data_IF_812116355348
#
_entry.id   IF_812116355348
#
_cell.length_a   1.000
_cell.length_b   1.000
_cell.length_c   1.000
_cell.angle_alpha   90.00
_cell.angle_beta   90.00
_cell.angle_gamma   90.00
#
_symmetry.space_group_name_H-M   'P 1'
#
loop_
_entity.id
_entity.type
_entity.pdbx_description
1 polymer ?
#
# COMPACT_ATOMS: atom_id res chain seq x y z
N UNK A 1 -21.60 1.45 5.12
CA UNK A 1 -20.65 3.11 5.08
C UNK A 1 -19.80 2.63 3.98
N UNK A 2 -20.20 3.52 3.12
CA UNK A 2 -19.61 3.37 1.79
C UNK A 2 -18.61 4.03 1.47
N UNK A 3 -17.74 4.06 0.07
CA UNK A 3 -16.95 5.07 -0.73
C UNK A 3 -17.17 5.82 -0.45
N UNK A 4 -17.83 6.88 0.29
CA UNK A 4 -17.63 8.39 1.24
C UNK A 4 -16.30 8.41 1.88
N UNK A 5 -16.27 7.85 2.76
CA UNK A 5 -15.21 7.59 3.83
C UNK A 5 -13.91 8.20 3.01
N UNK A 6 -13.33 7.14 2.19
CA UNK A 6 -11.91 8.23 1.48
C UNK A 6 -12.18 9.21 0.48
N UNK A 7 -13.53 9.28 -0.43
CA UNK A 7 -13.53 9.79 -1.21
C UNK A 7 -13.74 11.43 -0.36
N UNK A 8 -14.80 11.32 0.49
CA UNK A 8 -14.78 12.54 1.65
C UNK A 8 -14.01 13.38 2.20
N UNK A 9 -12.69 12.03 2.59
CA UNK A 9 -10.93 12.38 3.25
C UNK A 9 -10.49 13.46 1.96
N UNK A 10 -10.67 12.73 1.10
CA UNK A 10 -9.99 13.20 -0.04
C UNK A 10 -10.27 14.62 -0.39
N UNK A 11 -11.41 14.93 -0.55
CA UNK A 11 -12.56 16.33 -1.03
C UNK A 11 -11.86 16.65 0.41
N UNK A 12 -12.47 16.83 1.48
CA UNK A 12 -12.10 17.34 2.71
C UNK A 12 -11.24 18.13 2.63
N UNK A 13 -10.23 17.32 2.39
CA UNK A 13 -8.23 17.78 2.80
C UNK A 13 -8.21 18.51 1.21
N UNK A 14 -8.85 18.09 0.07
CA UNK A 14 -8.39 19.22 -1.05
C UNK A 14 -9.36 20.31 -1.07
N UNK A 15 -10.58 20.37 0.08
CA UNK A 15 -11.58 21.85 -0.17
C UNK A 15 -10.81 22.81 0.58
N UNK A 16 -10.45 21.76 1.49
CA UNK A 16 -9.62 22.43 2.78
C UNK A 16 -8.38 23.25 2.06
N UNK A 17 -7.15 22.94 1.64
CA UNK A 17 -6.35 23.17 0.65
C UNK A 17 -7.49 24.71 -0.19
N UNK A 18 -7.96 24.01 -0.61
CA UNK A 18 -8.71 25.48 -1.72
C UNK A 18 -9.29 26.69 -1.08
N UNK A 19 -10.13 26.84 0.48
CA UNK A 19 -10.24 27.40 1.10
C UNK A 19 -9.34 28.52 1.98
N UNK A 20 -8.29 27.77 2.05
CA UNK A 20 -7.54 28.32 2.85
C UNK A 20 -6.54 29.35 1.78
N UNK A 21 -7.19 30.30 1.53
CA UNK A 21 -6.91 32.18 0.96
C UNK A 21 -5.65 31.39 0.10
N UNK A 22 -5.69 32.08 -1.34
CA UNK A 22 -4.83 32.26 -2.41
C UNK A 22 -3.62 33.17 -2.18
N UNK A 23 -2.58 32.86 -0.68
CA UNK A 23 -1.65 33.91 -0.53
C UNK A 23 -0.69 33.15 -0.24
N UNK A 24 -0.95 31.66 0.06
CA UNK A 24 0.40 30.55 0.42
C UNK A 24 0.70 30.17 -0.87
N UNK A 25 0.71 30.58 -2.39
CA UNK A 25 1.34 29.91 -3.24
C UNK A 25 2.80 29.81 -3.73
N UNK A 26 3.39 29.74 -2.36
CA UNK A 26 4.83 29.53 -2.47
C UNK A 26 5.24 27.96 -1.18
N UNK A 27 4.97 27.91 -0.64
CA UNK A 27 5.13 27.06 0.23
C UNK A 27 4.21 26.02 0.68
N UNK A 28 4.09 24.82 -0.03
CA UNK A 28 3.27 23.69 0.19
C UNK A 28 3.99 22.84 1.96
N UNK A 29 3.49 23.21 3.10
CA UNK A 29 4.21 22.75 4.32
C UNK A 29 4.64 20.79 3.89
N UNK A 30 5.81 20.96 3.93
CA UNK A 30 6.45 19.29 4.04
C UNK A 30 5.54 18.10 4.08
N UNK A 31 4.45 18.50 5.40
CA UNK A 31 3.86 17.54 6.01
C UNK A 31 2.56 17.36 4.81
N UNK A 32 1.87 17.91 4.33
CA UNK A 32 0.84 18.10 3.42
C UNK A 32 0.91 17.08 2.23
N UNK A 33 2.21 17.00 1.77
CA UNK A 33 2.90 16.27 0.61
C UNK A 33 2.92 14.88 1.00
N UNK A 34 3.47 14.80 2.40
CA UNK A 34 3.82 13.48 2.65
C UNK A 34 2.38 12.89 3.02
N UNK A 35 1.37 13.70 3.53
CA UNK A 35 0.67 13.16 4.02
C UNK A 35 -0.54 12.55 2.65
N UNK A 36 -0.21 13.38 1.33
CA UNK A 36 -1.44 12.85 0.21
C UNK A 36 0.14 11.56 -0.24
N UNK A 37 0.88 11.32 -0.36
CA UNK A 37 1.59 10.27 -0.87
C UNK A 37 1.25 9.17 -0.04
N UNK A 38 1.21 8.60 1.31
CA UNK A 38 1.27 8.17 1.86
C UNK A 38 -0.75 7.92 2.05
N UNK A 39 -1.35 8.92 1.61
CA UNK A 39 -3.12 8.30 1.54
C UNK A 39 -2.94 7.42 -0.02
N UNK A 40 -2.50 8.06 -1.32
CA UNK A 40 -2.17 7.53 -2.49
C UNK A 40 -2.00 5.68 -2.19
N UNK A 41 -1.04 5.63 -1.57
CA UNK A 41 -0.03 4.02 -1.13
C UNK A 41 -1.39 3.37 -0.48
N UNK A 42 -1.93 3.71 0.30
CA UNK A 42 -2.75 3.12 1.56
C UNK A 42 -3.99 3.01 0.45
N UNK A 43 -4.52 3.71 -0.09
CA UNK A 43 -5.78 4.14 -1.05
C UNK A 43 -5.47 2.90 -1.97
N UNK A 44 -3.83 2.46 -2.57
CA UNK A 44 -3.96 1.67 -3.96
C UNK A 44 -4.19 0.27 -2.73
N UNK A 45 -3.48 0.08 -1.53
CA UNK A 45 -2.98 -1.13 -0.88
C UNK A 45 -4.54 -1.46 -0.66
N UNK A 46 -5.60 -0.78 -0.79
CA UNK A 46 -7.00 -1.08 0.06
C UNK A 46 -7.99 -1.51 -1.46
N UNK A 47 -7.63 -0.89 -2.34
CA UNK A 47 -8.18 -1.26 -3.63
C UNK A 47 -7.69 -2.76 -4.07
N UNK A 48 -6.40 -3.08 -4.00
CA UNK A 48 -5.75 -4.57 -4.26
C UNK A 48 -6.62 -5.29 -3.38
N UNK A 49 -7.01 -5.33 -1.91
CA UNK A 49 -7.85 -6.12 -0.92
C UNK A 49 -9.22 -5.73 -1.59
N UNK A 50 -9.65 -5.01 -2.37
CA UNK A 50 -11.26 -4.76 -2.50
C UNK A 50 -12.12 -4.49 -1.30
N UNK A 51 -11.75 -3.34 -0.78
CA UNK A 51 -12.06 -2.96 0.44
C UNK A 51 -12.42 -1.77 -0.18
N UNK A 52 -13.09 -1.09 0.66
CA UNK A 52 -13.53 0.16 0.47
C UNK A 52 -12.90 1.05 1.82
N UNK A 53 -13.33 0.48 2.97
CA UNK A 53 -12.58 1.01 4.17
C UNK A 53 -11.12 0.69 4.31
N UNK A 54 -10.02 1.82 4.82
CA UNK A 54 -8.84 1.65 5.11
C UNK A 54 -8.86 0.98 6.13
N UNK A 55 -7.90 -0.53 6.59
CA UNK A 55 -7.97 -1.12 7.42
C UNK A 55 -6.19 -0.87 8.32
N UNK A 56 -5.94 -1.26 9.18
CA UNK A 56 -4.69 -1.53 9.76
C UNK A 56 -3.96 -2.32 8.93
N UNK A 57 -4.17 -3.25 8.34
CA UNK A 57 -3.72 -4.36 7.41
C UNK A 57 -3.17 -3.28 5.95
N UNK A 58 -4.00 -2.00 5.41
CA UNK A 58 -3.40 -1.88 4.37
C UNK A 58 -2.13 -0.44 4.45
N UNK A 59 -2.31 -0.13 5.53
CA UNK A 59 -1.45 0.76 5.83
C UNK A 59 -0.21 -0.17 6.13
N UNK A 60 0.03 -1.22 6.80
CA UNK A 60 1.12 -2.18 7.38
C UNK A 60 1.46 -2.35 5.53
N UNK A 61 1.22 -2.67 4.71
CA UNK A 61 1.21 -3.57 3.01
C UNK A 61 1.75 -1.65 2.61
N UNK A 62 1.24 -0.56 2.69
CA UNK A 62 1.81 0.52 2.62
C UNK A 62 2.86 1.03 2.71
N UNK A 63 3.42 0.64 3.95
CA UNK A 63 4.32 1.43 4.62
C UNK A 63 5.73 0.45 4.57
N UNK A 64 5.33 -1.30 3.89
CA UNK A 64 6.44 -1.89 3.72
C UNK A 64 6.12 -2.22 2.29
N UNK A 65 5.72 -1.72 1.60
CA UNK A 65 5.99 -1.69 -0.25
C UNK A 65 6.47 -0.25 -0.29
N UNK A 66 6.42 0.42 0.35
CA UNK A 66 7.15 1.80 -0.02
C UNK A 66 8.39 1.87 0.68
N UNK A 67 9.18 1.95 -0.60
CA UNK A 67 10.69 2.31 -0.28
C UNK A 67 11.01 3.62 1.17
N UNK A 68 10.78 4.69 0.63
CA UNK A 68 10.86 5.85 1.51
C UNK A 68 10.54 5.79 2.70
N UNK A 69 8.87 5.35 2.77
CA UNK A 69 7.70 4.90 3.98
C UNK A 69 8.16 4.06 5.06
N UNK A 70 9.32 2.51 4.12
CA UNK A 70 9.77 1.38 5.09
C UNK A 70 10.80 2.25 5.35
N UNK A 71 12.01 3.16 4.91
CA UNK A 71 12.62 3.40 5.61
C UNK A 71 12.65 4.24 7.03
N UNK A 72 11.28 5.11 6.85
CA UNK A 72 11.02 6.19 7.47
C UNK A 72 10.08 5.31 8.96
N UNK A 73 9.04 4.89 8.53
CA UNK A 73 8.42 4.04 9.35
C UNK A 73 9.38 2.38 10.05
N UNK A 74 10.69 2.36 9.72
CA UNK A 74 11.07 1.56 10.04
C UNK A 74 10.96 0.65 11.42
N UNK A 75 11.08 1.58 12.57
CA UNK A 75 11.40 0.84 13.93
C UNK A 75 9.55 1.42 14.54
N UNK A 76 8.79 1.60 13.70
CA UNK A 76 7.22 1.92 13.87
C UNK A 76 6.48 0.78 13.48
N UNK A 77 5.40 0.26 14.87
CA UNK A 77 4.90 -0.56 14.66
C UNK A 77 3.59 -0.45 14.60
N UNK A 78 2.98 -1.29 13.96
CA UNK A 78 1.58 -1.02 13.44
C UNK A 78 0.53 -2.13 14.02
N UNK A 79 -0.51 -1.83 15.20
CA UNK A 79 -1.17 -2.24 15.78
C UNK A 79 -2.42 -2.73 14.88
N UNK A 80 -2.11 -4.64 14.97
CA UNK A 80 -3.50 -4.91 14.15
C UNK A 80 -3.17 -4.92 12.34
N UNK A 81 -1.60 -4.85 11.97
CA UNK A 81 -1.43 -4.68 10.77
C UNK A 81 -0.82 -6.27 10.14
N UNK A 82 -0.74 -7.13 11.22
CA UNK A 82 0.19 -8.12 11.15
C UNK A 82 1.93 -8.02 9.74
N UNK A 83 1.89 -9.03 8.91
CA UNK A 83 3.43 -8.91 8.02
C UNK A 83 3.03 -9.00 6.57
N UNK A 84 3.84 -8.61 5.67
CA UNK A 84 4.24 -9.00 4.96
C UNK A 84 4.00 -10.55 4.48
N UNK A 85 3.61 -11.01 3.50
CA UNK A 85 3.64 -12.40 2.80
C UNK A 85 4.61 -12.70 2.20
N UNK A 86 5.45 -13.62 2.94
CA UNK A 86 7.09 -14.06 2.52
C UNK A 86 7.00 -15.14 3.12
N UNK A 87 7.44 -16.38 2.15
CA UNK A 87 7.51 -17.51 2.59
C UNK A 87 9.18 -17.96 1.33
N UNK A 88 10.49 -18.09 2.73
CA UNK A 88 11.53 -18.24 1.92
C UNK A 88 11.61 -19.88 1.39
N UNK A 89 12.29 -19.87 0.28
CA UNK A 89 12.53 -20.99 -1.35
C UNK A 89 12.52 -22.35 -0.65
N UNK A 90 13.23 -21.94 0.66
CA UNK A 90 13.69 -23.37 1.24
C UNK A 90 12.30 -24.17 1.97
N UNK A 91 11.82 -23.62 2.11
CA UNK A 91 10.28 -24.18 2.92
C UNK A 91 9.27 -24.10 2.15
N UNK A 92 9.36 -24.01 0.61
CA UNK A 92 8.38 -24.67 -0.22
C UNK A 92 8.69 -26.16 -0.64
N UNK A 93 8.12 -27.08 -0.78
CA UNK A 93 8.08 -28.37 -1.14
C UNK A 93 8.45 -28.20 -2.22
N UNK A 94 9.84 -28.85 -2.09
CA UNK A 94 10.68 -29.07 -3.62
C UNK A 94 9.65 -30.03 -4.66
N UNK A 95 9.59 -29.44 -5.54
CA UNK A 95 8.74 -29.86 -6.36
C UNK A 95 9.51 -31.42 -6.94
N UNK A 96 8.57 -32.34 -6.42
CA UNK A 96 8.51 -33.83 -6.77
C UNK A 96 7.20 -34.01 -7.56
N UNK A 97 7.22 -34.65 -9.17
CA UNK A 97 6.24 -34.39 -9.91
C UNK A 97 5.42 -35.56 -9.50
N UNK A 98 3.90 -35.20 -10.01
CA UNK A 98 2.69 -35.78 -10.86
C UNK A 98 1.09 -35.05 -10.36
N UNK A 99 0.31 -35.13 -11.62
CA UNK A 99 0.03 -35.08 -12.78
C UNK A 99 -0.88 -34.32 -13.55
N UNK A 100 -0.91 -34.52 -14.86
CA UNK A 100 -1.45 -33.90 -15.99
C UNK A 100 -1.59 -32.38 -16.32
N UNK A 101 -1.09 -32.09 -16.98
CA UNK A 101 -1.52 -31.80 -18.44
C UNK A 101 -0.83 -30.39 -19.30
N UNK A 102 0.29 -31.22 -20.54
CA UNK A 102 0.63 -29.83 -21.21
C UNK A 102 1.84 -29.34 -21.39
N UNK A 103 2.66 -30.58 -22.39
CA UNK A 103 3.60 -30.58 -23.28
C UNK A 103 4.67 -29.55 -23.57
N UNK A 104 6.26 -30.20 -23.85
CA UNK A 104 7.38 -29.30 -24.54
C UNK A 104 8.13 -29.32 -22.77
N UNK A 105 9.51 -29.66 -22.93
CA UNK A 105 10.60 -29.67 -24.07
C UNK A 105 11.15 -28.61 -24.09
N UNK A 106 12.56 -28.33 -24.08
CA UNK A 106 13.90 -29.11 -24.07
C UNK A 106 14.91 -28.31 -23.28
N UNK A 107 15.78 -29.36 -22.39
CA UNK A 107 17.72 -29.07 -22.60
C UNK A 107 18.21 -28.33 -22.29
N UNK A 108 19.03 -28.67 -21.21
CA UNK A 108 20.31 -27.70 -20.42
C UNK A 108 21.42 -27.84 -21.03
N UNK A 109 22.48 -26.97 -21.96
CA UNK A 109 23.59 -26.88 -21.49
C UNK A 109 24.44 -25.72 -20.92
#
# INVERSE_FOLDING_TARGET
MNFGCVSILLSDFIYGILNLNLNFAGCIPDVEYLEFQVLELVGNAARDNKKIRIVSRHIQLAARNGEELSKLLGDVTTANGGVMPNIHNLLLPKKAGGSSKGAGGDDDS
#
